data_IF_234156714957
#
_entry.id   IF_234156714957
#
_cell.length_a   1.000
_cell.length_b   1.000
_cell.length_c   1.000
_cell.angle_alpha   90.00
_cell.angle_beta   90.00
_cell.angle_gamma   90.00
#
_symmetry.space_group_name_H-M   'P 1'
#
loop_
_entity.id
_entity.type
_entity.pdbx_description
1 polymer ?
#
# COMPACT_ATOMS: atom_id res chain seq x y z
N UNK A 1 15.34 -36.47 -10.36
CA UNK A 1 14.97 -36.25 -9.34
C UNK A 1 15.36 -34.46 -9.72
N UNK A 2 14.75 -33.96 -10.51
CA UNK A 2 14.16 -32.32 -10.93
C UNK A 2 14.41 -31.53 -9.37
N UNK A 3 15.39 -31.09 -9.39
CA UNK A 3 15.55 -30.04 -8.63
C UNK A 3 15.06 -29.04 -8.14
N UNK A 4 14.22 -28.52 -7.39
CA UNK A 4 12.70 -27.45 -7.21
C UNK A 4 13.96 -26.19 -7.47
N UNK A 5 13.72 -25.37 -8.25
CA UNK A 5 14.13 -24.10 -8.49
C UNK A 5 14.16 -23.05 -7.02
N UNK A 6 12.82 -23.50 -5.78
CA UNK A 6 12.99 -22.97 -4.71
C UNK A 6 14.19 -23.23 -3.91
N UNK A 7 15.41 -23.94 -4.22
CA UNK A 7 16.82 -24.12 -3.50
C UNK A 7 17.24 -22.88 -3.97
N UNK A 8 16.76 -21.49 -3.77
CA UNK A 8 17.66 -20.58 -3.56
C UNK A 8 18.16 -20.63 -2.58
N UNK A 9 20.19 -20.43 -2.26
CA UNK A 9 20.64 -20.20 -0.98
C UNK A 9 19.74 -19.34 -0.24
N UNK A 10 19.77 -20.27 1.19
CA UNK A 10 19.18 -19.00 2.05
C UNK A 10 20.02 -17.64 2.04
N UNK A 11 21.01 -17.45 1.85
CA UNK A 11 21.69 -15.57 2.00
C UNK A 11 20.90 -15.08 0.68
N UNK A 12 20.80 -16.06 -0.10
CA UNK A 12 19.61 -14.90 -1.68
C UNK A 12 18.58 -14.31 -1.39
N UNK A 13 18.01 -15.10 -0.79
CA UNK A 13 16.54 -15.09 -0.29
C UNK A 13 16.18 -14.25 0.81
N UNK A 14 17.37 -14.04 1.68
CA UNK A 14 16.91 -12.88 2.79
C UNK A 14 17.66 -11.41 2.24
N UNK A 15 18.12 -11.28 0.89
CA UNK A 15 18.88 -10.29 0.24
C UNK A 15 17.28 -9.84 -0.79
N UNK A 16 16.82 -10.63 -1.40
CA UNK A 16 15.60 -10.58 -2.24
C UNK A 16 14.30 -9.91 -1.08
N UNK A 17 14.58 -10.59 -0.44
CA UNK A 17 13.36 -10.48 0.77
C UNK A 17 13.52 -9.06 1.64
N UNK A 18 14.63 -8.18 1.80
CA UNK A 18 15.54 -7.16 2.18
C UNK A 18 14.66 -5.97 1.00
N UNK A 19 15.49 -6.10 0.02
CA UNK A 19 15.03 -5.27 -1.57
C UNK A 19 13.71 -5.33 -2.00
N UNK A 20 12.66 -5.89 -1.14
CA UNK A 20 11.30 -5.99 -1.40
C UNK A 20 10.74 -5.47 -0.33
N UNK A 21 11.44 -5.13 0.21
CA UNK A 21 10.71 -4.31 1.56
C UNK A 21 10.63 -2.69 1.12
N UNK A 22 11.16 -2.51 0.97
CA UNK A 22 11.48 -0.82 0.35
C UNK A 22 10.05 -0.13 -0.60
N UNK A 23 9.58 -0.82 -1.32
CA UNK A 23 9.00 -0.41 -2.37
C UNK A 23 7.61 -1.66 -2.24
N UNK A 24 6.77 -0.80 -3.17
CA UNK A 24 5.56 -1.66 -3.69
C UNK A 24 5.67 -1.84 -5.02
N UNK A 25 5.97 -3.38 -5.87
CA UNK A 25 5.71 -4.08 -6.64
C UNK A 25 4.56 -4.04 -7.33
N UNK A 26 4.85 -3.91 -9.18
CA UNK A 26 4.10 -4.43 -9.81
C UNK A 26 4.83 -5.93 -9.77
N UNK A 27 3.86 -7.07 -10.78
CA UNK A 27 4.51 -8.40 -10.73
C UNK A 27 5.16 -8.35 -11.99
N UNK A 28 5.44 -7.20 -13.02
CA UNK A 28 6.55 -7.62 -13.76
C UNK A 28 7.13 -6.79 -13.40
N UNK A 29 8.08 -5.76 -12.44
CA UNK A 29 8.81 -4.91 -12.05
C UNK A 29 9.58 -6.00 -11.18
N UNK A 30 8.63 -6.96 -10.45
CA UNK A 30 9.67 -8.43 -9.54
C UNK A 30 10.10 -9.43 -10.50
N UNK A 31 9.53 -9.34 -12.04
CA UNK A 31 9.56 -10.50 -12.97
C UNK A 31 11.17 -9.79 -13.26
N UNK A 32 11.10 -8.71 -13.77
CA UNK A 32 12.49 -8.04 -14.37
C UNK A 32 13.96 -7.66 -13.40
N UNK A 33 13.42 -7.72 -12.33
CA UNK A 33 14.53 -7.55 -10.86
C UNK A 33 15.35 -9.05 -10.60
N UNK A 34 14.08 -10.30 -10.52
CA UNK A 34 14.55 -11.75 -10.57
C UNK A 34 15.65 -11.90 -12.07
N UNK A 35 14.98 -11.52 -13.04
CA UNK A 35 15.79 -11.83 -14.12
C UNK A 35 17.22 -11.36 -14.40
N UNK A 36 16.69 -10.05 -13.76
CA UNK A 36 18.20 -9.01 -13.94
C UNK A 36 19.33 -9.97 -13.01
N UNK A 37 18.82 -10.17 -11.66
CA UNK A 37 19.70 -10.54 -10.34
C UNK A 37 19.95 -11.98 -10.68
N UNK A 38 19.41 -13.04 -11.19
CA UNK A 38 19.59 -14.29 -11.18
C UNK A 38 20.01 -14.71 -12.49
N UNK A 39 21.53 -14.28 -12.22
CA UNK A 39 22.82 -14.53 -13.20
C UNK A 39 22.72 -16.25 -14.35
N UNK A 40 21.41 -16.75 -13.74
CA UNK A 40 21.17 -17.90 -14.43
C UNK A 40 20.12 -18.23 -15.33
N UNK A 41 20.17 -17.10 -16.05
CA UNK A 41 19.09 -16.74 -17.29
C UNK A 41 17.80 -17.59 -17.51
N UNK A 42 17.25 -17.87 -15.72
CA UNK A 42 16.20 -18.67 -15.71
C UNK A 42 15.07 -18.01 -15.58
N UNK A 43 14.16 -17.88 -16.89
CA UNK A 43 13.34 -17.14 -16.66
C UNK A 43 11.64 -17.71 -16.01
N UNK A 44 11.14 -17.04 -14.99
CA UNK A 44 10.27 -17.59 -14.13
C UNK A 44 9.06 -16.94 -14.80
N UNK A 45 7.88 -17.74 -15.25
CA UNK A 45 6.82 -17.14 -15.23
C UNK A 45 6.01 -16.31 -14.37
N UNK A 46 5.23 -15.30 -14.77
CA UNK A 46 4.41 -14.69 -13.80
C UNK A 46 4.05 -15.43 -12.83
N UNK A 47 3.67 -16.50 -12.68
CA UNK A 47 2.45 -17.61 -12.05
C UNK A 47 3.63 -17.94 -11.20
N UNK A 48 5.03 -18.35 -11.44
CA UNK A 48 5.85 -18.84 -10.93
C UNK A 48 6.66 -17.51 -9.62
N UNK A 49 6.37 -16.49 -9.83
CA UNK A 49 7.03 -15.44 -9.81
C UNK A 49 6.08 -15.02 -8.46
N UNK A 50 4.43 -15.71 -8.80
CA UNK A 50 2.99 -14.92 -7.60
C UNK A 50 3.46 -15.96 -6.21
N UNK A 51 4.17 -17.53 -7.05
CA UNK A 51 3.78 -18.13 -5.72
C UNK A 51 5.24 -17.77 -4.86
N UNK A 52 6.37 -17.78 -5.46
CA UNK A 52 7.37 -17.24 -5.03
C UNK A 52 7.03 -15.55 -3.93
N UNK A 53 6.42 -14.90 -4.43
CA UNK A 53 5.68 -13.63 -3.42
C UNK A 53 5.28 -14.05 -2.29
N UNK A 54 4.23 -15.09 -2.33
CA UNK A 54 3.35 -15.73 -1.16
C UNK A 54 4.04 -16.33 -0.60
N UNK A 55 4.75 -17.11 -0.47
CA UNK A 55 5.99 -17.89 -0.30
C UNK A 55 7.01 -16.85 1.30
N UNK A 56 7.15 -15.45 0.15
CA UNK A 56 7.89 -14.53 1.43
C UNK A 56 6.73 -13.91 2.23
N UNK A 57 5.38 -13.97 1.66
CA UNK A 57 4.43 -13.09 3.05
C UNK A 57 3.80 -12.06 2.47
N UNK A 58 3.96 -11.38 1.11
CA UNK A 58 3.56 -10.76 0.61
C UNK A 58 2.05 -10.63 0.43
N UNK A 59 1.35 -9.09 0.10
CA UNK A 59 0.21 -9.19 -0.23
C UNK A 59 -0.17 -8.76 -1.33
N UNK A 60 -0.92 -9.11 -2.31
CA UNK A 60 -1.37 -8.52 -3.46
C UNK A 60 -2.96 -7.78 -3.38
N UNK A 61 -2.73 -6.68 -3.10
CA UNK A 61 -3.67 -5.49 -2.65
C UNK A 61 -3.67 -4.60 -3.50
N UNK A 62 -4.88 -3.75 -3.51
CA UNK A 62 -5.81 -2.57 -4.14
C UNK A 62 -4.48 -1.11 -3.40
N UNK A 63 -3.58 -1.07 -3.91
CA UNK A 63 -3.23 0.44 -2.82
C UNK A 63 -4.50 1.13 -2.41
N UNK A 64 -4.22 1.64 -0.98
CA UNK A 64 -4.89 2.70 -0.39
C UNK A 64 -4.09 4.19 -1.11
N UNK A 65 -5.53 4.80 -0.92
CA UNK A 65 -5.07 6.58 -1.93
C UNK A 65 -4.56 7.06 -0.10
N UNK A 66 -2.79 7.66 -0.12
CA UNK A 66 -2.63 8.92 0.57
C UNK A 66 -2.61 9.65 -0.38
N UNK A 67 -3.66 11.06 0.76
CA UNK A 67 -3.76 12.65 0.51
C UNK A 67 -2.30 13.05 0.82
N UNK A 68 -1.55 13.76 -1.00
CA UNK A 68 -0.64 14.55 -0.93
C UNK A 68 -0.18 15.50 0.24
N UNK A 69 -1.73 16.27 0.59
CA UNK A 69 -1.82 17.24 1.64
C UNK A 69 -1.54 16.85 2.64
N UNK A 70 -1.72 15.48 3.26
CA UNK A 70 -1.84 14.95 4.79
C UNK A 70 -0.30 15.32 4.99
N UNK A 71 0.26 16.14 6.28
CA UNK A 71 1.21 16.02 6.48
C UNK A 71 1.56 14.76 7.64
N UNK A 72 2.77 13.88 7.37
CA UNK A 72 3.56 13.34 8.06
C UNK A 72 2.84 13.18 9.44
N UNK A 73 2.93 14.56 10.14
CA UNK A 73 2.57 14.32 11.64
C UNK A 73 0.88 14.99 11.88
N UNK A 74 0.09 14.25 11.15
CA UNK A 74 -1.03 14.91 10.93
C UNK A 74 -2.29 14.10 12.59
N UNK A 75 -1.64 13.35 12.50
CA UNK A 75 -1.72 12.77 13.96
C UNK A 75 -1.54 12.79 15.29
N UNK A 76 -0.67 13.52 15.38
CA UNK A 76 0.05 13.99 16.58
C UNK A 76 -0.42 15.44 16.94
N UNK A 77 -0.45 15.98 15.76
CA UNK A 77 -1.11 17.40 15.93
C UNK A 77 -2.83 17.37 16.08
N UNK A 78 -3.25 16.40 15.68
CA UNK A 78 -5.08 16.23 15.90
C UNK A 78 -4.91 15.88 17.57
N UNK A 79 -4.19 15.11 18.08
CA UNK A 79 -4.15 14.90 19.29
C UNK A 79 -4.01 15.77 20.15
N UNK A 80 -3.21 16.49 19.44
CA UNK A 80 -2.54 17.56 20.74
C UNK A 80 -3.61 19.18 20.70
N UNK A 81 -4.15 19.12 19.42
CA UNK A 81 -5.50 19.88 19.38
C UNK A 81 -6.92 19.59 20.44
N UNK A 82 -7.05 18.55 20.62
CA UNK A 82 -8.07 17.83 21.17
C UNK A 82 -7.63 17.70 22.55
N UNK A 83 -6.77 17.52 23.05
CA UNK A 83 -6.04 18.13 24.36
C UNK A 83 -6.39 19.36 24.91
N UNK A 84 -5.82 20.38 24.05
CA UNK A 84 -6.19 21.53 24.26
C UNK A 84 -7.71 21.85 24.46
N UNK A 85 -7.94 21.67 23.37
CA UNK A 85 -9.35 21.78 23.40
C UNK A 85 -10.60 21.47 24.65
N UNK A 86 -9.80 20.54 25.55
CA UNK A 86 -10.48 19.75 26.49
C UNK A 86 -11.69 18.82 26.28
N UNK A 87 -11.52 18.43 25.25
CA UNK A 87 -13.55 17.48 24.49
C UNK A 87 -12.45 16.08 24.77
N UNK A 88 -13.63 15.26 25.54
CA UNK A 88 -13.07 14.06 25.76
C UNK A 88 -14.23 13.09 25.04
N UNK A 89 -15.48 12.97 25.40
CA UNK A 89 -16.54 12.64 25.35
C UNK A 89 -17.67 13.59 24.40
N UNK A 90 -17.33 14.70 23.98
CA UNK A 90 -18.35 15.26 22.89
C UNK A 90 -18.50 14.51 21.26
N UNK A 91 -19.36 14.62 20.91
CA UNK A 91 -19.32 14.11 19.48
C UNK A 91 -19.04 15.05 18.55
N UNK A 92 -17.77 14.94 18.17
CA UNK A 92 -17.40 15.41 17.04
C UNK A 92 -17.11 15.28 15.76
N UNK A 93 -17.83 15.86 14.73
CA UNK A 93 -18.23 15.78 13.40
C UNK A 93 -17.65 16.91 12.43
N UNK A 94 -17.02 16.52 11.54
CA UNK A 94 -15.98 17.17 10.68
C UNK A 94 -17.11 17.44 9.18
N UNK A 95 -17.30 18.41 8.56
CA UNK A 95 -17.81 18.64 7.11
C UNK A 95 -17.17 18.90 6.47
N UNK A 96 -17.00 18.09 5.60
CA UNK A 96 -16.17 18.33 4.37
C UNK A 96 -16.12 18.43 2.97
N UNK A 97 -15.70 18.74 1.96
CA UNK A 97 -16.60 19.08 0.55
C UNK A 97 -15.45 18.16 -0.41
N UNK A 98 -15.53 17.09 -0.71
CA UNK A 98 -14.95 16.60 -1.79
C UNK A 98 -15.00 16.44 -3.05
N UNK A 99 -14.04 16.52 -3.90
CA UNK A 99 -14.00 16.39 -5.53
C UNK A 99 -14.04 14.75 -5.52
N UNK A 100 -15.06 14.06 -6.47
CA UNK A 100 -15.18 12.86 -6.77
C UNK A 100 -13.86 12.29 -7.61
N UNK A 101 -13.07 11.42 -7.61
CA UNK A 101 -12.15 10.76 -8.45
C UNK A 101 -12.70 10.23 -9.87
N UNK A 102 -12.11 10.42 -11.00
CA UNK A 102 -12.85 9.81 -12.41
C UNK A 102 -12.10 8.48 -12.39
N UNK A 103 -10.92 8.28 -11.79
CA UNK A 103 -9.95 6.97 -12.25
C UNK A 103 -10.24 5.61 -11.42
N UNK A 104 -10.68 4.98 -12.07
CA UNK A 104 -10.87 3.64 -10.87
C UNK A 104 -9.53 3.21 -10.90
N UNK A 105 -9.24 2.68 -9.41
CA UNK A 105 -7.76 1.98 -8.77
C UNK A 105 -7.75 0.58 -9.54
N UNK A 106 -7.72 0.15 -10.66
CA UNK A 106 -7.44 -1.15 -11.00
C UNK A 106 -6.43 -1.89 -10.85
N UNK A 107 -5.36 -1.14 -10.38
CA UNK A 107 -4.09 -2.12 -9.88
C UNK A 107 -3.48 -2.19 -8.94
N UNK A 108 -3.25 -3.75 -8.75
CA UNK A 108 -2.76 -4.34 -7.50
C UNK A 108 -1.37 -4.37 -7.57
N UNK A 109 -0.77 -4.30 -6.23
CA UNK A 109 0.72 -4.16 -6.01
C UNK A 109 0.81 -5.28 -4.99
N UNK A 110 2.15 -5.85 -5.24
CA UNK A 110 2.70 -6.58 -4.28
C UNK A 110 3.63 -5.87 -3.23
N UNK A 111 3.24 -5.82 -1.83
CA UNK A 111 3.71 -5.40 -0.83
C UNK A 111 3.73 -6.33 0.47
N UNK A 112 4.67 -5.92 1.44
CA UNK A 112 4.48 -6.59 2.85
C UNK A 112 3.64 -5.99 3.94
N UNK A 113 3.45 -4.57 3.71
CA UNK A 113 2.63 -3.83 4.09
C UNK A 113 1.28 -3.53 3.24
N UNK A 114 0.62 -2.57 3.88
CA UNK A 114 -0.48 -1.97 2.84
C UNK A 114 -0.03 -1.24 1.91
N UNK A 115 -0.26 -1.72 0.82
CA UNK A 115 0.11 -0.37 -0.69
C UNK A 115 0.12 0.94 -0.75
N UNK A 116 0.01 2.20 -0.74
CA UNK A 116 -0.11 2.89 -1.04
C UNK A 116 0.10 3.78 -2.02
N UNK A 117 -0.77 4.69 -3.00
CA UNK A 117 -0.63 5.53 -3.94
C UNK A 117 -0.82 7.09 -3.45
N UNK A 118 0.24 7.53 -4.24
CA UNK A 118 -0.52 9.26 -3.83
C UNK A 118 -1.31 9.01 -4.96
N UNK A 119 -2.24 10.08 -4.88
CA UNK A 119 -3.37 10.59 -6.06
C UNK A 119 -3.19 12.26 -6.21
N UNK A 120 -3.39 12.46 -7.34
CA UNK A 120 -3.21 14.47 -7.86
C UNK A 120 -4.44 14.66 -7.76
N UNK A 121 -5.47 13.34 -8.61
CA UNK A 121 -6.18 13.93 -9.85
C UNK A 121 -7.55 13.95 -9.15
N UNK A 122 -8.32 15.14 -9.55
CA UNK A 122 -10.00 14.83 -9.28
C UNK A 122 -10.54 15.75 -10.12
N UNK A 123 -12.07 14.77 -10.19
CA UNK A 123 -12.76 15.64 -10.76
C UNK A 123 -13.84 16.41 -10.22
N UNK A 124 -14.61 17.63 -11.08
CA UNK A 124 -15.25 19.02 -10.55
C UNK A 124 -16.58 18.40 -10.07
N UNK A 125 -16.63 17.28 -9.64
CA UNK A 125 -18.07 17.00 -9.16
C UNK A 125 -17.85 17.36 -7.30
N UNK A 126 -19.22 17.78 -6.67
CA UNK A 126 -19.11 18.37 -5.55
C UNK A 126 -19.67 17.72 -4.68
N UNK A 127 -18.95 16.62 -4.00
CA UNK A 127 -19.95 15.66 -3.09
C UNK A 127 -19.49 16.11 -1.50
N UNK A 128 -20.41 16.15 -0.38
CA UNK A 128 -20.51 16.84 1.13
C UNK A 128 -20.26 15.66 1.88
N UNK A 129 -19.26 15.42 3.10
CA UNK A 129 -19.54 14.26 3.29
C UNK A 129 -19.24 14.68 4.69
N UNK A 130 -20.36 14.41 6.17
CA UNK A 130 -20.00 14.09 7.26
C UNK A 130 -19.36 12.98 7.93
N UNK A 131 -18.46 13.37 8.94
CA UNK A 131 -17.80 12.28 9.76
C UNK A 131 -17.79 12.54 10.76
N UNK A 132 -18.34 11.80 11.55
CA UNK A 132 -18.50 11.86 13.28
C UNK A 132 -17.29 11.07 13.86
N UNK A 133 -16.37 11.57 14.46
CA UNK A 133 -15.14 10.70 15.53
C UNK A 133 -15.63 9.84 16.36
N UNK A 134 -16.66 10.04 17.09
CA UNK A 134 -17.55 9.57 17.96
C UNK A 134 -18.81 9.21 18.39
N UNK A 135 -19.39 9.59 17.13
CA UNK A 135 -20.41 9.45 16.71
C UNK A 135 -20.94 7.61 16.39
N UNK A 136 -22.41 7.00 16.91
CA UNK A 136 -23.02 6.43 15.63
C UNK A 136 -22.95 5.99 14.93
N UNK A 137 -22.72 5.08 13.89
CA UNK A 137 -22.82 5.15 12.26
C UNK A 137 -24.80 5.23 12.21
N UNK A 138 -25.16 6.45 12.08
CA UNK A 138 -26.78 6.56 11.07
C UNK A 138 -26.60 6.00 9.79
#
# INVERSE_FOLDING_TARGET
MEEDPLNLQKSRRKNYREMLKEEEWTTKEVQEVIEAELEFGVVYSSWQVRRILKSFGMRYAKPYQKDYRKPDNAEDTLKKSLDEAGISDDVIGFVDKMAVEANANTTRLWSFNKPLKRVATHVKSKVVGLYCINGEKA
#
